data_IF_453717821987
#
_entry.id   IF_453717821987
#
_cell.length_a   1.000
_cell.length_b   1.000
_cell.length_c   1.000
_cell.angle_alpha   90.00
_cell.angle_beta   90.00
_cell.angle_gamma   90.00
#
_symmetry.space_group_name_H-M   'P 1'
#
loop_
_entity.id
_entity.type
_entity.pdbx_description
1 polymer ?
#
# COMPACT_ATOMS: atom_id res chain seq x y z
N UNK A 1 -43.70 -32.05 11.63
CA UNK A 1 -42.45 -31.38 12.40
C UNK A 1 -42.96 -30.17 12.95
N UNK A 2 -41.92 -30.04 14.26
CA UNK A 2 -42.67 -29.10 15.29
C UNK A 2 -41.86 -27.71 14.70
N UNK A 3 -42.37 -26.90 15.61
CA UNK A 3 -42.38 -25.22 15.30
C UNK A 3 -40.82 -24.79 15.69
N UNK A 4 -40.52 -25.94 17.20
CA UNK A 4 -39.40 -25.99 17.56
C UNK A 4 -38.25 -26.37 16.71
N UNK A 5 -38.41 -27.15 15.64
CA UNK A 5 -36.96 -27.55 15.14
C UNK A 5 -36.60 -26.32 14.08
N UNK A 6 -37.84 -25.34 13.43
CA UNK A 6 -37.32 -24.22 12.63
C UNK A 6 -36.92 -23.21 13.74
N UNK A 7 -36.98 -22.61 14.63
CA UNK A 7 -36.59 -21.94 15.19
C UNK A 7 -35.13 -21.64 15.47
N UNK A 8 -34.81 -22.57 15.82
CA UNK A 8 -33.04 -23.40 15.92
C UNK A 8 -32.24 -23.00 14.33
N UNK A 9 -32.74 -23.64 13.56
CA UNK A 9 -31.79 -23.47 12.82
C UNK A 9 -32.15 -22.28 12.00
N UNK A 10 -33.29 -21.17 12.13
CA UNK A 10 -33.22 -20.09 12.11
C UNK A 10 -31.78 -18.59 13.03
N UNK A 11 -31.60 -19.26 14.20
CA UNK A 11 -30.19 -18.31 14.87
C UNK A 11 -29.21 -19.11 14.76
N UNK A 12 -29.16 -20.25 14.46
CA UNK A 12 -27.56 -21.44 14.16
C UNK A 12 -27.36 -20.13 12.97
N UNK A 13 -28.52 -20.26 11.69
CA UNK A 13 -27.89 -19.26 10.17
C UNK A 13 -27.84 -17.75 10.65
N UNK A 14 -28.64 -17.22 11.34
CA UNK A 14 -27.86 -15.61 11.71
C UNK A 14 -26.80 -15.63 12.63
N UNK A 15 -26.58 -16.12 13.42
CA UNK A 15 -25.30 -16.22 14.29
C UNK A 15 -24.10 -16.55 12.93
N UNK A 16 -24.11 -17.17 12.02
CA UNK A 16 -23.26 -17.80 11.05
C UNK A 16 -22.68 -16.77 9.96
N UNK A 17 -23.50 -16.05 10.16
CA UNK A 17 -23.49 -14.76 9.02
C UNK A 17 -22.97 -13.33 9.68
N UNK A 18 -22.28 -13.51 11.06
CA UNK A 18 -21.71 -12.33 11.75
C UNK A 18 -20.58 -12.96 12.19
N UNK A 19 -19.78 -14.29 11.60
CA UNK A 19 -18.18 -14.45 11.33
C UNK A 19 -17.85 -14.48 10.38
N UNK A 20 -17.91 -13.17 9.44
CA UNK A 20 -17.09 -12.90 8.09
C UNK A 20 -16.89 -11.94 7.60
N UNK A 21 -16.63 -10.61 8.41
CA UNK A 21 -16.68 -9.29 7.80
C UNK A 21 -15.05 -9.55 7.84
N UNK A 22 -14.70 -9.80 6.48
CA UNK A 22 -13.14 -10.24 5.72
C UNK A 22 -13.08 -8.58 5.94
N UNK A 23 -12.10 -7.73 5.79
CA UNK A 23 -11.57 -6.41 6.35
C UNK A 23 -11.28 -6.52 4.64
N UNK A 24 -12.25 -5.55 4.20
CA UNK A 24 -12.16 -5.40 2.39
C UNK A 24 -10.97 -4.35 2.93
N UNK A 25 -9.54 -4.28 1.94
CA UNK A 25 -8.57 -3.72 2.02
C UNK A 25 -8.06 -2.39 0.83
N UNK A 26 -8.53 -1.39 0.67
CA UNK A 26 -8.37 -0.54 -0.22
C UNK A 26 -6.42 -0.46 -0.07
N UNK A 27 -5.94 0.13 -0.88
CA UNK A 27 -4.63 0.18 -1.32
C UNK A 27 -3.91 1.51 -2.54
N UNK A 28 -3.51 2.47 -1.13
CA UNK A 28 -2.72 3.47 -2.12
C UNK A 28 -2.15 4.58 -1.31
N UNK A 29 -1.32 5.02 -1.63
CA UNK A 29 -0.69 6.38 -0.82
C UNK A 29 -0.10 7.43 -1.89
N UNK A 30 0.13 8.88 -1.49
CA UNK A 30 0.38 9.52 -2.26
C UNK A 30 2.11 9.24 -2.94
N UNK A 31 1.86 9.31 -4.53
CA UNK A 31 2.98 9.08 -5.38
C UNK A 31 3.37 10.79 -5.90
N UNK A 32 2.95 11.64 -5.88
CA UNK A 32 3.34 12.86 -5.98
C UNK A 32 2.67 14.05 -5.39
N UNK A 33 3.02 15.26 -4.58
CA UNK A 33 4.33 14.38 -3.88
C UNK A 33 4.69 13.11 -3.29
N UNK A 34 5.21 12.58 -3.19
CA UNK A 34 5.43 10.97 -3.13
C UNK A 34 5.66 10.79 -1.54
N UNK A 35 4.75 9.86 -1.16
CA UNK A 35 4.82 9.59 0.51
C UNK A 35 6.29 9.33 1.08
N UNK A 36 6.53 9.17 2.42
CA UNK A 36 7.68 8.28 3.12
C UNK A 36 7.54 7.29 2.56
N UNK A 37 6.48 5.76 2.88
CA UNK A 37 6.87 4.59 2.00
C UNK A 37 6.93 4.70 0.82
N UNK A 38 6.05 5.54 0.06
CA UNK A 38 6.58 5.70 -1.21
C UNK A 38 8.05 5.87 -1.99
N UNK A 39 8.30 6.79 -1.51
CA UNK A 39 9.78 7.38 -1.67
C UNK A 39 10.98 6.40 -1.30
N UNK A 40 10.65 5.82 0.25
CA UNK A 40 11.45 5.06 0.68
C UNK A 40 11.69 3.40 -0.26
N UNK A 41 10.50 3.15 -0.45
CA UNK A 41 10.41 1.89 -1.37
C UNK A 41 11.30 2.03 -3.04
N UNK A 42 11.45 3.56 -3.25
CA UNK A 42 11.87 3.89 -4.70
C UNK A 42 13.43 3.73 -4.67
N UNK A 43 13.72 4.70 -3.30
CA UNK A 43 15.34 4.41 -3.02
C UNK A 43 15.86 3.06 -2.38
N UNK A 44 14.96 2.14 -2.08
CA UNK A 44 15.47 0.83 -1.34
C UNK A 44 15.45 -0.13 -2.59
N UNK A 45 14.49 -0.12 -3.34
CA UNK A 45 14.15 -0.98 -4.32
C UNK A 45 15.13 -1.13 -5.44
N UNK A 46 15.94 -2.52 -5.45
CA UNK A 46 17.03 -3.17 -6.75
C UNK A 46 16.11 -3.93 -7.96
N UNK A 47 17.33 -4.14 -8.83
CA UNK A 47 16.54 -4.69 -9.44
C UNK A 47 16.38 -6.13 -9.53
N UNK A 48 16.96 -6.84 -8.51
CA UNK A 48 16.70 -8.65 -7.92
C UNK A 48 15.87 -8.20 -7.09
N UNK A 49 14.93 -7.26 -6.77
CA UNK A 49 13.72 -7.05 -5.99
C UNK A 49 14.54 -6.80 -4.34
N UNK A 50 15.48 -6.89 -4.21
CA UNK A 50 15.94 -6.55 -2.96
C UNK A 50 15.54 -5.39 -2.15
N UNK A 51 16.05 -5.10 -0.87
CA UNK A 51 15.30 -3.32 -0.69
C UNK A 51 17.19 -3.50 0.25
N UNK A 52 17.91 -2.17 -0.44
CA UNK A 52 18.56 -1.54 0.48
C UNK A 52 18.34 0.23 -0.07
N UNK A 53 17.86 0.77 0.80
CA UNK A 53 17.86 2.04 0.79
C UNK A 53 19.52 3.11 0.86
N UNK A 54 19.47 3.91 0.22
CA UNK A 54 20.57 4.71 0.22
C UNK A 54 20.37 6.41 1.57
N UNK A 55 18.80 6.57 1.25
CA UNK A 55 18.50 7.41 2.31
C UNK A 55 18.59 6.99 3.94
N UNK A 56 19.38 8.07 4.77
CA UNK A 56 19.41 7.58 6.20
C UNK A 56 18.27 7.47 7.02
N UNK A 57 16.81 8.21 6.67
CA UNK A 57 15.68 8.00 7.89
C UNK A 57 14.94 6.54 6.66
N UNK A 58 15.34 6.60 5.26
CA UNK A 58 14.72 5.26 5.05
C UNK A 58 15.45 3.90 5.17
N UNK A 59 16.74 3.92 5.90
CA UNK A 59 17.43 2.84 6.09
C UNK A 59 16.74 2.67 7.14
N UNK A 60 16.87 3.47 8.41
CA UNK A 60 16.74 3.65 10.12
C UNK A 60 15.02 3.13 10.20
N UNK A 61 13.98 3.36 9.48
CA UNK A 61 12.69 2.81 8.85
C UNK A 61 12.58 1.48 8.58
N UNK A 62 13.32 0.93 7.35
CA UNK A 62 13.73 -0.54 6.77
C UNK A 62 13.96 -0.97 8.26
N UNK A 63 15.13 -0.99 9.05
CA UNK A 63 15.60 -1.98 10.19
C UNK A 63 14.87 -1.67 11.37
N UNK A 64 13.80 -0.59 11.66
CA UNK A 64 13.08 -0.54 13.05
C UNK A 64 11.25 -1.58 12.66
N UNK A 65 10.80 -0.76 11.24
CA UNK A 65 9.56 -1.19 10.98
C UNK A 65 9.76 -2.38 10.04
N UNK A 66 10.87 -3.09 9.21
CA UNK A 66 11.61 -4.32 8.77
C UNK A 66 10.68 -4.12 6.75
N UNK A 67 11.29 -5.12 6.61
CA UNK A 67 10.96 -4.72 5.08
C UNK A 67 9.49 -5.08 4.40
N UNK A 68 8.50 -5.83 5.25
CA UNK A 68 7.13 -6.05 4.48
C UNK A 68 6.14 -4.29 4.69
N UNK A 69 6.85 -3.85 5.28
CA UNK A 69 6.29 -2.10 5.04
C UNK A 69 6.30 -1.98 3.68
N UNK A 70 7.97 -1.74 3.18
CA UNK A 70 7.94 -1.16 1.57
C UNK A 70 7.49 -1.72 1.09
N UNK A 71 7.22 -3.37 0.96
CA UNK A 71 6.73 -4.07 -0.01
C UNK A 71 5.13 -3.48 0.17
N UNK A 72 4.76 -3.14 0.72
CA UNK A 72 3.64 -2.89 1.25
C UNK A 72 3.45 -1.41 1.09
N UNK A 73 4.24 -0.85 0.84
CA UNK A 73 4.11 0.53 1.20
C UNK A 73 2.70 1.24 0.86
N UNK A 74 1.26 0.96 -0.34
CA UNK A 74 0.58 1.27 -0.50
C UNK A 74 -0.48 1.37 1.14
N UNK A 75 -0.70 0.25 1.45
CA UNK A 75 -0.97 -0.61 2.48
C UNK A 75 -1.26 0.74 3.79
N UNK A 76 -0.73 1.83 4.27
CA UNK A 76 -0.87 2.29 5.40
C UNK A 76 -2.21 2.50 5.58
N UNK A 77 -2.85 2.26 6.37
CA UNK A 77 -4.54 1.89 6.67
C UNK A 77 -4.57 1.89 8.13
N UNK A 78 -6.09 1.94 8.30
CA UNK A 78 -7.10 1.50 9.17
C UNK A 78 -8.19 1.12 8.97
N UNK A 79 -9.17 0.09 8.90
CA UNK A 79 -9.80 -0.50 8.59
C UNK A 79 -11.25 -0.29 9.56
N UNK A 80 -11.10 0.58 10.40
CA UNK A 80 -12.21 0.57 11.47
C UNK A 80 -11.63 2.84 11.74
N UNK A 81 -10.69 3.25 10.30
CA UNK A 81 -11.07 4.90 10.26
C UNK A 81 -12.71 5.57 10.75
N UNK A 82 -13.31 5.07 9.95
CA UNK A 82 -14.96 5.76 9.08
C UNK A 82 -14.32 7.37 9.39
N UNK A 83 -13.57 8.27 8.41
CA UNK A 83 -13.13 9.38 8.19
C UNK A 83 -12.93 10.12 9.72
N UNK A 84 -12.62 9.46 10.32
CA UNK A 84 -12.45 10.04 11.77
C UNK A 84 -11.28 10.48 12.00
N UNK A 85 -10.40 11.38 12.33
CA UNK A 85 -9.18 11.96 12.31
C UNK A 85 -8.37 12.70 14.06
N UNK A 86 -8.68 13.57 14.22
CA UNK A 86 -8.26 14.16 15.39
C UNK A 86 -8.90 13.63 17.04
N UNK A 87 -8.67 13.31 18.19
CA UNK A 87 -8.90 12.23 18.81
C UNK A 87 -9.67 11.08 18.44
N UNK A 88 -9.16 10.33 17.55
CA UNK A 88 -9.52 8.94 17.05
C UNK A 88 -7.94 8.49 16.73
N UNK A 89 -7.21 8.85 16.04
CA UNK A 89 -6.01 8.64 15.61
C UNK A 89 -5.10 9.45 16.14
N UNK A 90 -4.21 9.18 17.32
CA UNK A 90 -3.23 9.43 18.37
C UNK A 90 -2.05 10.43 17.58
N UNK A 91 -2.20 11.94 18.09
CA UNK A 91 -0.75 12.75 17.72
C UNK A 91 0.11 11.99 17.12
N UNK A 92 1.17 11.94 16.35
CA UNK A 92 2.62 11.29 16.22
C UNK A 92 2.24 10.01 15.51
N UNK A 93 1.33 9.27 15.22
CA UNK A 93 0.76 8.17 14.33
C UNK A 93 0.12 8.17 13.25
N UNK A 94 0.12 9.87 12.81
CA UNK A 94 -0.50 10.17 11.10
C UNK A 94 -0.31 9.16 10.02
N UNK A 95 1.40 9.10 10.15
CA UNK A 95 2.17 8.46 9.12
C UNK A 95 1.85 7.11 9.42
N UNK A 96 1.62 6.00 10.32
CA UNK A 96 1.08 4.84 10.46
C UNK A 96 -0.59 4.77 10.53
N UNK A 97 -1.09 5.31 10.02
CA UNK A 97 -2.31 5.53 10.71
C UNK A 97 -3.20 4.61 12.28
N UNK A 98 -2.27 5.44 12.78
CA UNK A 98 -2.27 5.24 14.14
C UNK A 98 -2.15 3.82 14.59
N UNK A 99 -0.84 3.32 14.15
CA UNK A 99 -0.46 1.90 14.75
C UNK A 99 -1.16 0.89 14.34
N UNK A 100 -2.83 0.39 13.31
CA UNK A 100 -3.52 0.36 13.18
C UNK A 100 -3.66 -0.95 11.72
N UNK A 101 -2.79 -0.82 10.87
CA UNK A 101 -2.35 -0.84 10.12
C UNK A 101 -2.07 -2.44 10.58
N UNK A 102 -1.97 -3.59 9.37
CA UNK A 102 -1.76 -5.20 9.50
C UNK A 102 0.04 -5.26 9.74
N UNK A 103 0.52 -4.10 9.03
CA UNK A 103 1.97 -3.81 8.68
C UNK A 103 2.54 -3.05 9.85
N UNK A 104 3.40 -3.11 10.00
CA UNK A 104 4.49 -2.26 11.27
C UNK A 104 5.03 -1.25 10.34
N UNK A 105 4.01 0.11 10.36
CA UNK A 105 4.55 1.36 9.82
C UNK A 105 5.18 2.71 10.68
N UNK A 106 5.57 1.80 12.18
CA UNK A 106 5.55 3.22 13.55
C UNK A 106 6.81 3.70 13.38
N UNK A 107 7.86 3.42 12.11
CA UNK A 107 8.81 4.02 11.97
C UNK A 107 9.08 5.26 10.68
N UNK A 108 7.59 5.27 10.22
CA UNK A 108 7.16 6.01 9.26
C UNK A 108 6.73 7.33 9.84
N UNK A 109 7.02 7.32 11.17
CA UNK A 109 6.31 9.03 12.40
C UNK A 109 7.68 9.01 12.84
N UNK A 110 8.88 8.71 12.52
CA UNK A 110 9.68 9.68 13.15
C UNK A 110 10.25 10.81 12.34
N UNK A 111 9.99 11.59 13.86
CA UNK A 111 10.63 13.28 13.59
C UNK A 111 11.92 13.67 13.10
N UNK A 112 12.39 13.94 11.81
CA UNK A 112 13.60 14.16 11.01
C UNK A 112 13.43 14.53 10.13
N UNK A 113 14.64 15.15 10.18
CA UNK A 113 14.56 16.37 8.39
C UNK A 113 15.36 15.48 7.54
N UNK A 114 15.45 14.37 7.60
CA UNK A 114 16.58 13.80 6.00
C UNK A 114 15.58 12.54 5.72
N UNK A 115 14.42 12.94 5.71
CA UNK A 115 13.64 12.35 5.23
C UNK A 115 13.63 12.36 3.12
N UNK A 116 13.81 11.74 2.44
CA UNK A 116 13.19 12.26 1.45
C UNK A 116 12.11 13.19 0.81
N UNK A 117 12.13 13.97 -0.06
CA UNK A 117 11.36 15.06 0.08
C UNK A 117 10.90 15.69 -1.52
N UNK A 118 9.94 16.52 -1.58
CA UNK A 118 9.19 16.50 -2.95
C UNK A 118 9.58 18.20 -2.87
N UNK A 119 10.32 18.93 -3.89
CA UNK A 119 10.63 20.35 -3.88
C UNK A 119 9.62 21.26 -4.85
N UNK A 120 8.69 22.24 -4.16
CA UNK A 120 7.65 22.54 -4.18
C UNK A 120 7.40 24.44 -4.31
N UNK A 121 6.73 24.64 -5.05
CA UNK A 121 6.43 27.08 -5.18
C UNK A 121 5.45 26.52 -3.90
N UNK A 122 5.47 27.71 -3.51
CA UNK A 122 4.69 28.27 -2.56
C UNK A 122 3.52 29.11 -3.38
N UNK A 123 2.37 28.73 -3.30
CA UNK A 123 0.76 29.24 -4.32
C UNK A 123 0.88 28.70 -5.92
N UNK A 124 1.77 27.75 -5.90
CA UNK A 124 2.08 26.72 -7.13
C UNK A 124 0.39 26.28 -7.40
N UNK A 125 -0.13 25.35 -8.27
CA UNK A 125 -0.64 24.51 -8.46
C UNK A 125 0.48 23.12 -9.00
N UNK A 126 -0.35 22.44 -8.22
CA UNK A 126 0.98 20.61 -8.83
C UNK A 126 -0.43 19.79 -8.76
N UNK A 127 -0.05 18.65 -10.06
CA UNK A 127 -0.95 18.08 -10.46
C UNK A 127 -0.26 16.76 -9.45
N UNK A 128 -1.35 16.45 -8.25
CA UNK A 128 -1.26 15.61 -7.25
C UNK A 128 -1.22 14.30 -7.93
N UNK A 129 -0.67 12.98 -7.61
CA UNK A 129 -0.89 11.78 -7.50
C UNK A 129 -1.02 10.54 -6.69
N UNK A 130 -2.03 10.08 -6.72
CA UNK A 130 -2.50 9.07 -5.23
C UNK A 130 -2.20 7.76 -5.84
N UNK A 131 -1.65 6.83 -5.18
CA UNK A 131 -1.74 5.40 -5.81
C UNK A 131 -3.28 4.74 -5.92
N UNK A 132 -3.22 4.21 -7.03
CA UNK A 132 -4.44 3.28 -7.07
C UNK A 132 -4.24 1.80 -7.52
N UNK A 133 -3.27 1.58 -6.31
CA UNK A 133 -3.12 0.03 -6.26
C UNK A 133 -4.02 -0.75 -5.88
N UNK A 134 -5.16 -0.55 -4.76
CA UNK A 134 -6.83 -1.35 -5.27
C UNK A 134 -7.55 0.13 -5.42
N UNK A 135 -8.28 0.16 -6.17
CA UNK A 135 -9.11 1.74 -6.84
C UNK A 135 -10.17 1.05 -5.94
N UNK A 136 -11.26 2.48 -5.07
CA UNK A 136 -12.16 2.67 -4.29
C UNK A 136 -12.76 3.57 -4.13
N UNK A 137 -14.37 4.10 -4.47
CA UNK A 137 -14.30 5.71 -4.39
C UNK A 137 -14.58 6.04 -2.62
N UNK A 138 -14.14 7.21 -3.11
CA UNK A 138 -13.87 8.19 -1.57
C UNK A 138 -13.88 9.70 -2.05
N UNK A 139 -13.17 10.29 -0.76
CA UNK A 139 -12.33 11.96 -0.47
C UNK A 139 -11.47 11.76 -0.29
N UNK A 140 -10.31 12.37 -0.64
CA UNK A 140 -8.93 12.48 -0.56
C UNK A 140 -8.90 13.73 0.43
N UNK A 141 -9.01 13.88 1.37
CA UNK A 141 -8.53 14.77 2.22
C UNK A 141 -7.13 15.22 2.63
N UNK A 142 -6.67 16.55 1.92
CA UNK A 142 -5.53 17.06 1.63
C UNK A 142 -4.95 18.38 2.55
N UNK A 143 -4.47 17.65 3.21
CA UNK A 143 -3.58 18.97 4.35
C UNK A 143 -2.44 18.65 4.30
N UNK A 144 -1.71 20.17 4.55
CA UNK A 144 -0.39 20.93 4.38
C UNK A 144 -0.31 21.43 6.47
N UNK A 145 0.84 21.12 6.66
CA UNK A 145 1.35 21.31 7.88
C UNK A 145 1.43 23.29 7.79
N UNK A 146 0.96 23.81 9.13
CA UNK A 146 1.26 25.53 9.65
C UNK A 146 2.80 25.65 9.15
N UNK A 147 2.45 27.11 8.57
CA UNK A 147 4.06 27.66 9.01
C UNK A 147 4.67 27.68 9.95
N UNK A 148 6.08 27.04 10.09
CA UNK A 148 6.59 27.43 11.33
C UNK A 148 6.64 26.20 11.90
N UNK A 149 6.02 25.05 11.25
CA UNK A 149 6.17 23.24 11.51
C UNK A 149 7.58 22.98 11.25
N UNK A 150 8.25 22.02 12.29
CA UNK A 150 9.61 21.65 11.72
C UNK A 150 9.92 19.65 11.77
N UNK A 151 9.74 19.29 10.73
CA UNK A 151 9.80 18.07 10.52
C UNK A 151 10.70 16.89 11.67
N UNK A 152 11.78 18.00 12.61
CA UNK A 152 11.75 17.26 13.73
C UNK A 152 10.96 17.18 14.50
N UNK A 153 9.54 18.20 15.05
CA UNK A 153 8.38 18.00 15.50
C UNK A 153 7.86 16.58 15.37
N UNK A 154 7.14 16.29 16.66
CA UNK A 154 6.01 14.98 16.96
C UNK A 154 4.87 15.83 15.92
N UNK A 155 4.45 15.22 14.74
CA UNK A 155 2.78 16.17 13.72
C UNK A 155 2.17 15.54 14.52
N UNK A 156 1.08 16.40 14.60
CA UNK A 156 -0.19 16.32 15.52
C UNK A 156 -1.45 16.81 14.64
N UNK A 157 -2.39 16.64 14.85
CA UNK A 157 -3.35 17.08 14.07
C UNK A 157 -3.79 18.63 14.13
N UNK A 158 -3.11 19.19 15.26
CA UNK A 158 -3.15 21.00 15.54
C UNK A 158 -2.36 21.15 14.77
N UNK A 159 -1.22 20.92 14.30
CA UNK A 159 0.01 21.32 12.52
C UNK A 159 -0.70 21.26 11.63
N UNK A 160 -1.93 20.84 10.98
CA UNK A 160 -2.77 20.43 9.76
C UNK A 160 -3.31 21.29 9.62
N UNK A 161 -3.35 22.20 8.36
CA UNK A 161 -4.70 23.16 7.98
C UNK A 161 -5.40 22.39 6.14
N UNK A 162 -6.29 21.67 6.63
CA UNK A 162 -6.81 21.31 5.45
C UNK A 162 -7.09 21.91 4.13
N UNK A 163 -6.38 21.94 2.95
CA UNK A 163 -6.46 22.53 2.12
C UNK A 163 -7.25 22.59 0.57
N UNK A 164 -7.51 20.92 0.86
CA UNK A 164 -8.47 20.54 -0.31
C UNK A 164 -9.19 19.10 -0.12
N UNK A 165 -10.44 18.76 -0.38
CA UNK A 165 -11.01 17.67 -0.63
C UNK A 165 -10.95 17.70 -1.73
N UNK A 166 -11.19 16.24 -2.50
CA UNK A 166 -11.16 15.69 -3.96
C UNK A 166 -12.52 14.41 -3.50
N UNK A 167 -13.38 14.14 -4.22
CA UNK A 167 -14.10 13.41 -4.40
C UNK A 167 -13.96 12.56 -5.77
N UNK A 168 -14.06 11.46 -5.76
CA UNK A 168 -13.87 10.40 -6.72
C UNK A 168 -13.00 10.91 -8.02
N UNK A 169 -11.65 11.48 -7.37
CA UNK A 169 -10.99 12.20 -9.00
C UNK A 169 -10.34 10.94 -10.15
N UNK A 170 -10.60 11.39 -11.00
CA UNK A 170 -10.04 10.87 -12.26
C UNK A 170 -8.86 9.59 -12.01
N UNK A 171 -8.53 8.74 -12.71
CA UNK A 171 -7.36 7.80 -12.45
C UNK A 171 -6.77 7.55 -14.00
N UNK A 172 -5.29 7.36 -13.87
CA UNK A 172 -4.74 6.85 -14.61
C UNK A 172 -3.95 5.67 -14.58
N UNK A 173 -3.86 4.44 -15.95
CA UNK A 173 -3.31 3.20 -15.67
C UNK A 173 -4.52 2.51 -14.79
N UNK A 174 -4.54 0.96 -14.94
CA UNK A 174 -5.44 0.24 -14.46
C UNK A 174 -4.87 0.22 -12.68
N UNK A 175 -5.80 0.04 -12.15
CA UNK A 175 -5.91 -0.64 -10.62
C UNK A 175 -4.43 -1.71 -10.03
N UNK A 176 -3.54 -1.99 -9.74
CA UNK A 176 -2.90 -3.06 -9.49
C UNK A 176 -1.68 -3.00 -9.86
N UNK A 177 -1.54 -1.74 -10.98
CA UNK A 177 -0.12 -1.65 -11.91
C UNK A 177 0.43 -0.32 -11.81
N UNK A 178 2.03 -0.95 -11.57
CA UNK A 178 3.05 -0.27 -11.57
C UNK A 178 2.76 1.35 -12.49
N UNK A 179 2.53 2.28 -11.56
CA UNK A 179 2.55 3.84 -12.08
C UNK A 179 1.12 3.78 -12.26
N UNK A 180 0.18 3.18 -11.83
CA UNK A 180 -1.40 3.32 -11.90
C UNK A 180 -1.59 3.91 -10.84
N UNK A 181 -1.97 5.67 -10.66
CA UNK A 181 -2.84 6.32 -10.22
C UNK A 181 -4.29 7.58 -10.20
N UNK A 182 -4.64 7.87 -9.26
CA UNK A 182 -5.46 8.83 -9.16
C UNK A 182 -4.66 10.19 -9.43
N UNK A 183 -5.61 11.27 -10.09
CA UNK A 183 -4.77 12.65 -9.98
C UNK A 183 -5.61 13.49 -10.01
N UNK A 184 -5.11 14.48 -9.85
CA UNK A 184 -6.02 15.72 -9.25
C UNK A 184 -4.99 17.19 -9.66
N UNK A 185 -5.41 18.47 -9.76
CA UNK A 185 -4.70 19.64 -9.63
C UNK A 185 -4.58 20.03 -8.09
N UNK A 186 -3.74 20.05 -7.37
CA UNK A 186 -3.92 20.60 -6.00
C UNK A 186 -2.91 22.05 -6.19
N UNK A 187 -4.19 22.88 -5.77
CA UNK A 187 -3.76 24.08 -5.57
C UNK A 187 -2.68 24.44 -4.19
N UNK A 188 -1.37 24.63 -4.28
CA UNK A 188 -0.86 24.56 -2.91
C UNK A 188 -1.31 26.16 -2.24
N UNK A 189 -1.08 26.60 -0.80
CA UNK A 189 -0.92 27.41 -0.19
C UNK A 189 0.41 28.14 -0.60
N UNK A 190 -0.43 30.07 -0.58
CA UNK A 190 0.99 30.77 -0.96
C UNK A 190 1.38 31.20 0.36
N UNK A 191 2.07 32.05 0.52
CA UNK A 191 3.17 32.52 1.71
C UNK A 191 3.94 31.37 2.60
N UNK A 192 4.18 30.29 2.14
CA UNK A 192 5.07 29.20 2.46
C UNK A 192 6.58 29.17 2.07
N UNK A 193 7.22 28.86 3.19
CA UNK A 193 8.49 28.99 3.05
C UNK A 193 9.14 27.71 4.04
N UNK A 194 10.45 26.82 3.50
CA UNK A 194 11.17 25.76 4.06
C UNK A 194 10.18 24.36 4.17
N UNK A 195 10.62 23.66 5.49
CA UNK A 195 10.13 22.31 5.19
C UNK A 195 8.83 22.51 5.60
N UNK A 196 8.12 21.24 4.67
CA UNK A 196 6.56 21.01 5.66
C UNK A 196 6.61 19.30 5.46
N UNK A 197 5.16 19.38 5.73
CA UNK A 197 4.92 18.00 5.29
C UNK A 197 3.56 18.13 4.74
N UNK A 198 2.85 17.48 3.91
CA UNK A 198 2.02 17.02 3.14
C UNK A 198 0.94 15.75 3.72
N UNK A 199 -0.09 15.56 4.19
CA UNK A 199 -0.75 14.64 4.63
C UNK A 199 -2.02 14.43 3.95
N UNK A 200 -2.30 13.14 3.22
CA UNK A 200 -3.64 12.59 3.18
C UNK A 200 -4.12 11.85 3.33
N UNK A 201 -5.54 12.27 3.98
CA UNK A 201 -6.21 10.97 4.68
C UNK A 201 -7.77 10.55 3.31
N UNK A 202 -7.75 9.46 2.93
CA UNK A 202 -8.34 8.97 1.88
C UNK A 202 -9.16 8.04 2.48
N UNK A 203 -10.59 8.66 2.50
CA UNK A 203 -11.68 8.33 3.42
C UNK A 203 -12.85 7.29 2.03
N UNK A 204 -12.59 6.20 2.20
CA UNK A 204 -13.58 5.59 0.98
C UNK A 204 -15.08 5.97 1.44
N UNK A 205 -15.82 5.79 0.47
CA UNK A 205 -17.65 5.81 0.76
C UNK A 205 -18.28 4.69 0.96
N UNK A 206 -17.84 3.42 0.35
CA UNK A 206 -17.64 2.33 0.44
C UNK A 206 -17.36 1.29 1.71
N UNK A 207 -16.90 1.81 2.58
CA UNK A 207 -16.17 0.95 4.08
C UNK A 207 -15.59 1.97 4.80
N UNK A 208 -15.59 1.72 6.04
CA UNK A 208 -14.92 2.48 6.75
C UNK A 208 -13.19 2.10 6.81
N UNK A 209 -12.68 1.86 6.39
CA UNK A 209 -11.25 1.67 6.06
C UNK A 209 -11.07 3.15 5.49
N UNK A 210 -9.79 3.99 5.89
CA UNK A 210 -9.17 4.83 5.25
C UNK A 210 -7.79 4.48 5.06
N UNK A 211 -7.06 5.20 4.25
CA UNK A 211 -5.56 5.20 4.22
C UNK A 211 -5.06 6.57 4.59
N UNK A 212 -3.72 7.10 4.89
CA UNK A 212 -3.22 7.56 5.68
C UNK A 212 -1.74 7.79 4.85
N UNK A 213 -1.21 9.26 4.42
CA UNK A 213 -0.37 9.45 4.15
C UNK A 213 0.42 10.89 3.80
N UNK A 214 2.47 10.42 4.68
CA UNK A 214 2.43 11.28 4.78
C UNK A 214 3.86 12.00 3.32
N UNK A 215 4.17 13.03 3.29
CA UNK A 215 4.70 13.26 2.20
C UNK A 215 5.38 14.31 2.77
N UNK A 216 7.04 14.17 2.72
CA UNK A 216 7.83 15.54 3.36
C UNK A 216 7.91 16.42 1.43
N UNK A 217 8.07 17.45 2.37
CA UNK A 217 7.98 18.36 1.29
C UNK A 217 8.65 19.75 1.65
N UNK A 218 9.53 20.53 0.61
CA UNK A 218 10.07 21.84 1.12
C UNK A 218 9.33 23.01 -0.29
N UNK A 219 9.46 24.22 0.68
CA UNK A 219 8.90 25.22 -0.33
C UNK A 219 9.72 26.09 -0.57
N UNK A 220 10.80 25.75 -1.42
CA UNK A 220 12.18 26.58 -2.12
C UNK A 220 12.08 27.00 -3.62
N UNK A 221 10.81 27.04 -4.58
CA UNK A 221 10.67 27.23 -5.83
C UNK A 221 11.09 26.12 -6.63
N UNK A 222 10.74 25.02 -6.13
CA UNK A 222 10.96 23.71 -7.04
C UNK A 222 9.74 23.23 -7.72
N UNK A 223 9.68 22.23 -8.58
CA UNK A 223 8.43 21.88 -9.26
C UNK A 223 8.03 20.74 -9.59
N UNK A 224 8.37 19.90 -8.15
CA UNK A 224 8.44 18.40 -8.50
C UNK A 224 9.60 17.52 -7.79
N UNK A 225 10.82 18.89 -7.70
CA UNK A 225 11.75 17.52 -8.03
C UNK A 225 11.65 16.34 -6.66
N UNK A 226 12.77 15.91 -6.79
CA UNK A 226 12.58 14.61 -5.76
C UNK A 226 14.01 14.64 -5.53
N UNK A 227 14.42 14.54 -3.46
CA UNK A 227 16.15 14.84 -3.14
C UNK A 227 15.88 13.81 -2.04
N UNK A 228 16.93 12.90 -1.78
CA UNK A 228 17.18 11.58 -0.74
C UNK A 228 17.08 10.50 -1.49
N UNK A 229 16.49 10.65 -2.71
CA UNK A 229 16.65 8.98 -3.34
C UNK A 229 17.49 8.74 -4.10
N UNK A 230 18.40 7.46 -4.12
CA UNK A 230 19.68 7.15 -5.00
C UNK A 230 19.68 7.45 -6.61
N UNK A 231 18.42 8.02 -7.07
CA UNK A 231 18.32 8.05 -8.36
C UNK A 231 17.78 10.21 -8.42
N UNK A 232 17.84 10.68 -7.80
CA UNK A 232 18.23 12.33 -7.53
C UNK A 232 19.17 12.98 -8.48
N UNK A 233 18.80 12.58 -9.87
CA UNK A 233 19.86 13.18 -10.83
C UNK A 233 19.14 13.53 -12.08
N UNK A 234 18.17 13.58 -12.35
CA UNK A 234 17.18 13.39 -13.74
C UNK A 234 15.75 14.14 -13.16
N UNK A 235 15.62 15.44 -13.65
CA UNK A 235 13.80 15.90 -13.78
C UNK A 235 13.36 14.72 -14.65
N UNK A 236 11.71 14.61 -14.08
CA UNK A 236 10.87 13.96 -15.05
C UNK A 236 10.90 15.09 -16.03
N UNK A 237 11.00 15.14 -17.02
CA UNK A 237 10.36 15.60 -18.49
C UNK A 237 9.15 14.08 -18.61
N UNK A 238 7.92 14.60 -18.75
CA UNK A 238 7.02 13.88 -19.12
C UNK A 238 7.61 13.19 -20.66
N UNK A 239 7.77 12.51 -20.72
CA UNK A 239 8.15 11.66 -21.74
C UNK A 239 7.10 9.90 -21.41
N UNK A 240 6.01 9.90 -22.85
CA UNK A 240 5.33 9.10 -23.32
C UNK A 240 5.88 7.46 -22.84
N UNK A 241 5.20 7.46 -21.75
CA UNK A 241 5.48 5.73 -20.92
C UNK A 241 5.38 5.04 -22.37
N UNK A 242 6.12 4.08 -22.85
CA UNK A 242 5.95 2.92 -23.70
C UNK A 242 4.26 2.02 -22.79
N UNK A 243 3.33 1.45 -23.60
CA UNK A 243 2.87 0.37 -23.39
C UNK A 243 2.93 -0.48 -22.53
N UNK A 244 2.93 -0.70 -21.17
CA UNK A 244 3.38 -2.01 -20.38
C UNK A 244 2.58 -2.83 -20.90
N UNK A 245 2.88 -4.28 -21.92
CA UNK A 245 2.35 -5.28 -21.48
C UNK A 245 1.84 -6.04 -19.92
N UNK A 246 0.54 -6.26 -19.49
CA UNK A 246 0.03 -6.58 -18.04
C UNK A 246 -0.11 -8.01 -18.05
N UNK A 247 0.40 -8.71 -17.09
CA UNK A 247 0.05 -9.77 -16.35
C UNK A 247 -0.82 -9.52 -15.37
N UNK A 248 -1.49 -8.62 -14.66
CA UNK A 248 -2.05 -8.05 -13.52
C UNK A 248 -3.78 -7.75 -13.94
N UNK A 249 -4.63 -8.83 -13.98
CA UNK A 249 -5.81 -8.40 -14.64
C UNK A 249 -6.53 -8.28 -13.36
N UNK A 250 -7.76 -7.03 -12.63
CA UNK A 250 -8.91 -7.38 -12.63
C UNK A 250 -8.76 -7.05 -11.09
N UNK A 251 -9.77 -7.10 -10.32
CA UNK A 251 -10.48 -7.30 -8.74
C UNK A 251 -9.23 -7.45 -7.74
N UNK A 252 -8.75 -8.82 -8.41
CA UNK A 252 -7.37 -9.67 -7.46
C UNK A 252 -6.82 -8.79 -7.14
N UNK A 253 -6.41 -8.92 -5.99
CA UNK A 253 -4.79 -8.33 -5.28
C UNK A 253 -4.17 -9.22 -4.20
N UNK A 254 -3.02 -9.26 -4.52
CA UNK A 254 -2.25 -9.87 -3.14
C UNK A 254 -0.86 -9.22 -2.60
N UNK A 255 -1.30 -9.64 -1.47
CA UNK A 255 -0.33 -9.00 -0.47
C UNK A 255 0.78 -10.01 0.40
N UNK A 256 2.18 -9.70 0.74
CA UNK A 256 2.65 -10.71 1.20
C UNK A 256 3.04 -10.40 2.81
N UNK A 257 3.03 -11.14 3.58
CA UNK A 257 3.99 -10.94 5.05
C UNK A 257 4.95 -11.81 5.68
N UNK A 258 5.84 -11.80 5.74
CA UNK A 258 6.71 -13.14 6.94
C UNK A 258 6.27 -12.94 7.71
N UNK A 259 5.78 -14.36 8.57
CA UNK A 259 5.10 -14.45 9.85
C UNK A 259 6.49 -14.68 10.90
N UNK A 260 7.16 -15.52 10.15
CA UNK A 260 8.37 -16.23 10.72
C UNK A 260 9.71 -16.48 10.39
N UNK A 261 11.03 -16.11 11.14
CA UNK A 261 12.40 -16.43 10.29
C UNK A 261 12.86 -17.19 10.85
N UNK A 262 14.00 -17.68 10.29
CA UNK A 262 15.12 -18.71 11.09
C UNK A 262 16.17 -18.61 9.83
N UNK A 263 17.57 -18.59 10.77
CA UNK A 263 19.15 -18.94 9.86
C UNK A 263 18.69 -19.62 8.49
N UNK A 264 18.68 -19.34 7.55
CA UNK A 264 18.87 -19.61 6.47
C UNK A 264 16.94 -19.83 5.75
N UNK A 265 16.21 -19.09 6.39
CA UNK A 265 14.72 -19.57 6.18
C UNK A 265 13.91 -18.54 6.23
N UNK A 266 12.36 -18.60 6.07
CA UNK A 266 11.60 -18.10 6.51
C UNK A 266 9.84 -18.58 5.76
N UNK A 267 9.36 -18.41 6.78
CA UNK A 267 7.44 -18.74 6.56
C UNK A 267 6.75 -17.13 6.23
N UNK A 268 6.11 -17.62 4.97
CA UNK A 268 5.58 -16.30 4.66
C UNK A 268 3.80 -16.55 4.37
N UNK A 269 2.61 -16.11 4.56
CA UNK A 269 1.48 -15.40 4.73
C UNK A 269 0.99 -14.74 3.51
N UNK A 270 0.63 -15.00 2.37
CA UNK A 270 0.04 -14.44 1.38
C UNK A 270 -1.70 -14.73 1.13
N UNK A 271 -1.84 -13.06 1.60
CA UNK A 271 -3.78 -12.61 1.51
C UNK A 271 -3.82 -12.24 0.29
N UNK A 272 -4.61 -12.93 -0.45
CA UNK A 272 -5.94 -12.42 -1.86
C UNK A 272 -6.62 -12.13 -1.30
N UNK A 273 -6.99 -10.94 -1.97
CA UNK A 273 -8.05 -10.41 -2.02
C UNK A 273 -8.81 -9.84 -3.30
N UNK A 274 -10.10 -9.76 -3.12
CA UNK A 274 -11.23 -9.56 -4.35
C UNK A 274 -11.84 -8.06 -3.82
N UNK A 275 -11.31 -6.93 -4.68
CA UNK A 275 -12.30 -5.31 -4.62
C UNK A 275 -13.50 -5.49 -5.92
N UNK A 276 -13.69 -6.71 -6.25
CA UNK A 276 -14.74 -6.60 -7.33
C UNK A 276 -16.11 -6.71 -6.15
N UNK A 277 -17.09 -6.24 -6.74
CA UNK A 277 -18.31 -5.95 -6.60
C UNK A 277 -18.98 -7.51 -6.87
N UNK A 278 -18.42 -8.40 -7.47
CA UNK A 278 -18.57 -10.05 -7.68
C UNK A 278 -17.65 -10.83 -6.76
N UNK A 279 -18.01 -12.07 -6.48
CA UNK A 279 -17.44 -13.02 -6.27
C UNK A 279 -16.37 -13.39 -7.46
N UNK A 280 -15.16 -13.40 -6.92
CA UNK A 280 -13.78 -13.84 -7.69
C UNK A 280 -13.32 -15.53 -7.87
N UNK A 281 -13.83 -16.06 -9.32
CA UNK A 281 -14.10 -17.61 -9.17
C UNK A 281 -12.95 -18.21 -9.59
N UNK A 282 -11.77 -18.40 -9.30
CA UNK A 282 -10.29 -18.79 -9.65
C UNK A 282 -9.37 -17.69 -9.56
N UNK A 283 -7.98 -17.74 -9.21
CA UNK A 283 -7.20 -16.89 -8.77
C UNK A 283 -5.89 -17.92 -8.80
N UNK A 284 -4.59 -16.26 -9.06
CA UNK A 284 -3.68 -17.17 -9.37
C UNK A 284 -2.26 -15.64 -8.91
N UNK A 285 -1.29 -15.97 -8.12
CA UNK A 285 -0.51 -15.08 -7.61
C UNK A 285 0.89 -15.39 -8.10
N UNK A 286 1.53 -14.52 -9.04
CA UNK A 286 2.76 -14.81 -9.73
C UNK A 286 3.68 -13.39 -9.03
N UNK A 287 5.07 -13.90 -8.52
CA UNK A 287 6.20 -12.94 -8.62
C UNK A 287 7.54 -13.73 -8.65
N UNK A 288 8.37 -12.41 -8.96
CA UNK A 288 10.01 -13.08 -8.86
C UNK A 288 10.52 -13.81 -7.48
N UNK A 289 11.04 -14.71 -7.31
CA UNK A 289 11.70 -14.74 -5.62
C UNK A 289 12.48 -14.02 -5.80
N UNK A 290 12.74 -13.51 -4.66
CA UNK A 290 14.23 -12.91 -4.09
C UNK A 290 15.43 -13.64 -4.21
N UNK A 291 16.54 -12.55 -4.64
CA UNK A 291 18.01 -13.96 -5.14
C UNK A 291 18.28 -14.54 -3.91
N UNK A 292 18.13 -16.08 -4.54
CA UNK A 292 18.74 -16.73 -3.41
C UNK A 292 17.55 -17.46 -2.50
N UNK A 293 16.19 -16.86 -3.07
CA UNK A 293 15.08 -17.54 -2.38
C UNK A 293 14.55 -18.45 -3.34
N UNK A 294 14.22 -19.54 -2.21
CA UNK A 294 13.23 -21.08 -3.09
C UNK A 294 12.59 -21.35 -1.71
N UNK A 295 11.19 -21.42 -2.73
CA UNK A 295 10.20 -22.17 -2.19
C UNK A 295 10.64 -23.64 -2.18
N UNK A 296 10.23 -24.07 -0.59
CA UNK A 296 10.47 -25.36 -0.17
C UNK A 296 9.17 -26.30 0.43
N UNK A 297 8.06 -25.30 1.00
CA UNK A 297 6.49 -26.14 0.98
C UNK A 297 5.66 -25.10 1.40
N UNK A 298 4.75 -25.06 0.46
CA UNK A 298 3.06 -24.36 0.01
C UNK A 298 2.08 -25.17 0.64
N UNK A 299 1.44 -24.38 1.30
CA UNK A 299 -0.29 -25.14 1.28
C UNK A 299 -1.20 -24.10 1.03
N UNK A 300 -2.44 -24.70 0.89
CA UNK A 300 -3.65 -23.69 0.44
C UNK A 300 -3.57 -22.98 -1.01
N UNK A 301 -2.73 -23.81 -2.12
CA UNK A 301 -2.43 -23.19 -3.05
C UNK A 301 -1.47 -24.57 -3.68
N UNK A 302 -1.47 -24.35 -5.20
CA UNK A 302 -0.29 -25.27 -6.25
C UNK A 302 0.47 -24.65 -6.74
N UNK A 303 2.12 -24.48 -6.50
CA UNK A 303 2.60 -23.77 -7.10
C UNK A 303 3.27 -24.50 -8.35
N UNK A 304 3.47 -23.93 -8.94
CA UNK A 304 4.30 -23.55 -10.14
C UNK A 304 5.83 -22.50 -10.30
N UNK A 305 6.68 -23.20 -11.67
CA UNK A 305 7.80 -22.49 -11.47
C UNK A 305 8.35 -22.22 -12.56
N UNK A 306 8.10 -20.63 -13.64
CA UNK A 306 8.77 -20.89 -14.75
C UNK A 306 10.19 -20.89 -14.88
N UNK A 307 9.85 -21.04 -16.03
CA UNK A 307 11.92 -21.34 -16.75
C UNK A 307 13.05 -19.88 -16.45
N UNK A 308 11.80 -18.71 -16.03
CA UNK A 308 12.34 -17.87 -15.91
C UNK A 308 12.35 -17.20 -14.36
N UNK A 309 12.25 -18.41 -13.72
CA UNK A 309 11.91 -18.88 -12.34
C UNK A 309 11.15 -17.74 -11.81
N UNK A 310 10.21 -17.17 -12.52
CA UNK A 310 8.66 -16.67 -11.55
C UNK A 310 8.40 -18.00 -11.32
N UNK A 311 7.60 -17.65 -9.93
CA UNK A 311 6.87 -18.58 -8.98
C UNK A 311 5.51 -18.14 -9.72
N UNK A 312 4.56 -18.96 -9.40
CA UNK A 312 2.66 -19.13 -9.61
C UNK A 312 2.41 -19.68 -8.80
N UNK A 313 1.00 -19.49 -7.80
CA UNK A 313 0.20 -19.73 -6.83
C UNK A 313 -0.86 -19.85 -7.44
N UNK A 314 -1.44 -20.83 -7.75
CA UNK A 314 -3.07 -21.23 -7.52
C UNK A 314 -4.08 -22.14 -6.52
N UNK A 315 -5.15 -21.08 -6.46
CA UNK A 315 -5.96 -21.60 -5.87
C UNK A 315 -6.21 -23.28 -5.61
N UNK A 316 -6.27 -23.30 -4.03
CA UNK A 316 -6.89 -24.86 -3.92
C UNK A 316 -8.31 -25.12 -3.99
N UNK A 317 -8.71 -25.77 -4.00
CA UNK A 317 -10.53 -25.95 -4.26
C UNK A 317 -10.94 -25.69 -3.06
N UNK A 318 -10.83 -25.75 -2.17
CA UNK A 318 -11.64 -24.79 -1.09
C UNK A 318 -11.25 -23.93 -0.68
N UNK A 319 -10.70 -23.49 -1.36
CA UNK A 319 -10.30 -21.76 -1.58
C UNK A 319 -10.29 -20.91 -3.09
N UNK A 320 -11.01 -21.53 -3.67
CA UNK A 320 -11.21 -21.18 -5.19
C UNK A 320 -12.05 -19.72 -4.98
N UNK A 321 -12.87 -20.03 -4.73
CA UNK A 321 -13.98 -18.64 -4.20
C UNK A 321 -13.65 -17.34 -3.25
N UNK A 322 -13.22 -16.34 -3.84
CA UNK A 322 -13.06 -15.30 -3.00
C UNK A 322 -14.82 -14.34 -2.86
N UNK A 323 -15.19 -14.29 -2.30
CA UNK A 323 -16.25 -13.51 -2.10
C UNK A 323 -16.31 -11.98 -2.65
N UNK A 324 -17.13 -11.13 -2.84
CA UNK A 324 -17.16 -9.49 -3.14
C UNK A 324 -16.33 -9.21 -2.06
N UNK A 325 -15.45 -8.32 -1.84
CA UNK A 325 -15.24 -7.99 -0.83
C UNK A 325 -14.41 -8.44 0.25
N UNK A 326 -14.05 -9.70 -0.02
CA UNK A 326 -13.70 -11.00 0.34
C UNK A 326 -12.02 -11.10 0.30
N UNK A 327 -11.56 -12.09 1.22
CA UNK A 327 -10.08 -12.90 1.36
C UNK A 327 -9.76 -14.47 1.58
N UNK A 328 -9.08 -14.67 1.36
CA UNK A 328 -8.41 -16.22 0.87
C UNK A 328 -6.76 -15.69 1.74
N UNK A 329 -6.14 -16.93 2.34
CA UNK A 329 -5.01 -17.26 2.34
C UNK A 329 -4.46 -18.48 1.96
N UNK A 330 -3.04 -18.00 1.87
CA UNK A 330 -1.74 -19.14 1.58
C UNK A 330 -1.00 -18.87 1.94
N UNK A 331 0.17 -19.99 2.69
CA UNK A 331 1.40 -19.80 3.11
C UNK A 331 2.69 -20.73 2.15
N UNK A 332 3.49 -20.42 2.35
CA UNK A 332 4.48 -21.38 2.44
C UNK A 332 6.01 -20.96 3.27
N UNK A 333 6.98 -21.83 3.08
CA UNK A 333 8.13 -21.56 3.70
C UNK A 333 9.21 -21.61 2.52
N UNK A 334 10.17 -20.59 2.79
CA UNK A 334 11.79 -20.81 1.71
C UNK A 334 12.89 -20.83 1.92
N UNK A 335 13.55 -21.74 1.88
CA UNK A 335 15.48 -21.56 1.79
C UNK A 335 15.51 -19.90 1.47
N UNK A 336 16.22 -19.18 2.49
CA UNK A 336 17.03 -17.84 1.77
C UNK A 336 18.27 -17.71 2.28
N UNK A 337 19.05 -16.64 1.49
CA UNK A 337 20.52 -16.41 1.71
C UNK A 337 20.87 -15.21 2.37
N UNK A 338 19.44 -14.47 3.14
CA UNK A 338 19.35 -12.90 3.35
C UNK A 338 17.59 -13.34 3.82
N UNK A 339 17.32 -12.25 4.16
CA UNK A 339 15.47 -12.44 4.32
C UNK A 339 15.07 -11.76 3.05
N UNK A 340 15.61 -12.51 2.04
CA UNK A 340 15.54 -11.75 0.62
C UNK A 340 13.82 -12.06 -0.17
N UNK A 341 12.70 -11.40 0.62
CA UNK A 341 11.29 -11.56 -0.04
C UNK A 341 11.21 -11.21 -1.47
N UNK A 342 9.81 -11.46 -2.18
CA UNK A 342 9.65 -11.26 -3.46
C UNK A 342 10.58 -10.33 -3.73
N UNK A 343 10.99 -10.39 -5.31
CA UNK A 343 11.34 -9.21 -6.19
C UNK A 343 10.00 -8.50 -6.16
N UNK A 344 9.83 -7.61 -6.10
CA UNK A 344 8.83 -6.58 -6.38
C UNK A 344 7.60 -6.96 -5.88
N UNK A 345 6.46 -6.46 -5.91
CA UNK A 345 4.54 -6.74 -5.59
C UNK A 345 4.82 -8.29 -5.63
N UNK A 346 3.93 -9.11 -5.14
CA UNK A 346 3.13 -10.21 -5.79
C UNK A 346 1.55 -9.32 -6.20
N UNK A 347 1.46 -10.34 -7.41
CA UNK A 347 0.36 -9.72 -8.15
C UNK A 347 -0.36 -10.87 -8.67
N UNK A 348 -1.99 -10.45 -8.61
CA UNK A 348 -2.50 -11.53 -9.13
C UNK A 348 -2.80 -11.36 -10.45
N UNK A 349 -2.53 -12.97 -11.47
CA UNK A 349 -2.31 -13.22 -12.56
C UNK A 349 -3.77 -13.48 -13.10
N UNK A 350 -4.35 -13.81 -14.26
CA UNK A 350 -4.99 -14.29 -14.76
C UNK A 350 -4.99 -15.60 -15.02
N UNK A 351 -6.18 -16.71 -14.44
CA UNK A 351 -6.02 -17.98 -14.68
C UNK A 351 -6.22 -18.28 -16.10
N UNK A 352 -5.17 -18.24 -16.79
CA UNK A 352 -5.09 -18.85 -18.09
C UNK A 352 -5.21 -20.50 -18.05
N UNK A 353 -6.73 -20.74 -18.17
CA UNK A 353 -7.28 -21.96 -18.59
C UNK A 353 -6.61 -22.70 -19.22
N UNK A 354 -5.97 -23.82 -19.07
CA UNK A 354 -5.71 -24.90 -20.42
C UNK A 354 -6.31 -25.20 -21.01
N UNK A 355 -6.31 -24.78 -22.01
CA UNK A 355 -7.44 -25.58 -22.96
C UNK A 355 -6.89 -27.05 -22.95
#
# INVERSE_FOLDING_TARGET
>A
MSVAAALSTLLAALALTLLGQTSARAHGVAMLPGSRTYLCYLDAHTTTGGLDPTNPACRDALAKSGATALYNWFAVLDSNAGGRGAGYVPDGTLCSAGDRSPYDFRAYNAARSDWPRTHLTSGATIQAQYSNWAAHPGDFRVYVTKQGWSPTSVLRWADLDLVQTVTNPPQQGSPGTDGGHYYWDLKLPSGRSGDALLFIQWVRSDSQENFFSCSDIVFDGGHGEVTGIRTSGGTPTPTPTPTPTDPHTGSCMATYSVVNSWSGGFQASVEVMNHGTAPLDGWAVAWQPGAGTRISSLWNGTLSTGTDGTVTVRNADHNRVVPADGSVTFGFTATSTGNNVPAGSIGCVTSQGTT
#
